data_IF_504341791068
#
_entry.id   IF_504341791068
#
_cell.length_a   1.000
_cell.length_b   1.000
_cell.length_c   1.000
_cell.angle_alpha   90.00
_cell.angle_beta   90.00
_cell.angle_gamma   90.00
#
_symmetry.space_group_name_H-M   'P 1'
#
loop_
_entity.id
_entity.type
_entity.pdbx_description
1 polymer ?
#
# COMPACT_ATOMS: atom_id res chain seq x y z
N UNK A 1 -28.66 -0.69 -12.34
CA UNK A 1 -28.62 0.77 -12.86
C UNK A 1 -28.29 1.62 -12.62
N UNK A 2 -27.79 2.89 -12.50
CA UNK A 2 -27.82 4.01 -11.87
C UNK A 2 -28.26 5.30 -13.07
N UNK A 3 -28.96 6.18 -12.90
CA UNK A 3 -29.39 7.36 -13.58
C UNK A 3 -28.73 8.41 -13.38
N UNK A 4 -27.52 9.37 -14.05
CA UNK A 4 -27.37 10.40 -13.58
C UNK A 4 -28.27 11.61 -14.24
N UNK A 5 -28.21 12.70 -13.89
CA UNK A 5 -28.48 14.02 -13.95
C UNK A 5 -27.94 15.42 -14.63
N UNK A 6 -27.97 16.11 -16.15
CA UNK A 6 -27.07 16.58 -16.74
C UNK A 6 -27.73 18.10 -15.56
N UNK A 7 -26.65 19.15 -15.45
CA UNK A 7 -26.98 20.45 -14.39
C UNK A 7 -27.11 21.05 -15.83
N UNK A 8 -27.60 22.49 -15.79
CA UNK A 8 -27.49 23.49 -16.09
C UNK A 8 -26.46 23.77 -16.74
N UNK A 9 -25.34 23.72 -15.99
CA UNK A 9 -24.24 24.00 -16.38
C UNK A 9 -23.12 23.09 -16.99
N UNK A 10 -23.62 21.91 -17.57
CA UNK A 10 -23.57 20.67 -18.69
C UNK A 10 -22.75 20.04 -17.88
N UNK A 11 -22.83 19.78 -16.44
CA UNK A 11 -22.03 19.17 -15.39
C UNK A 11 -22.76 17.52 -15.53
N UNK A 12 -22.27 16.47 -15.47
CA UNK A 12 -23.03 15.40 -14.93
C UNK A 12 -22.41 14.88 -13.82
N UNK A 13 -23.69 14.60 -13.19
CA UNK A 13 -22.85 14.38 -11.58
C UNK A 13 -23.73 12.81 -10.82
N UNK A 14 -23.05 11.81 -11.23
CA UNK A 14 -23.28 10.47 -11.56
C UNK A 14 -22.93 9.32 -9.73
N UNK A 15 -23.42 9.08 -9.34
CA UNK A 15 -22.87 8.15 -8.00
C UNK A 15 -22.73 6.70 -8.30
N UNK A 16 -21.08 6.58 -8.31
CA UNK A 16 -20.44 5.37 -8.70
C UNK A 16 -21.29 4.46 -7.31
N UNK A 17 -22.20 3.44 -7.16
CA UNK A 17 -22.27 2.40 -6.83
C UNK A 17 -20.82 1.97 -5.66
N UNK A 18 -21.46 0.93 -4.96
CA UNK A 18 -19.86 1.12 -3.65
C UNK A 18 -19.55 0.23 -3.96
N UNK A 19 -20.42 -1.03 -4.56
CA UNK A 19 -19.48 -2.07 -5.20
C UNK A 19 -19.36 -2.15 -6.66
N UNK A 20 -19.10 -1.48 -7.46
CA UNK A 20 -18.26 -0.98 -8.54
C UNK A 20 -17.49 -0.26 -8.04
N UNK A 21 -17.28 1.13 -7.17
CA UNK A 21 -16.36 1.54 -6.66
C UNK A 21 -15.20 0.57 -6.03
N UNK A 22 -15.51 -0.24 -5.25
CA UNK A 22 -15.04 -1.16 -4.08
C UNK A 22 -14.16 -2.47 -5.11
N UNK A 23 -15.05 -2.81 -6.29
CA UNK A 23 -14.33 -3.59 -7.10
C UNK A 23 -13.42 -3.03 -7.79
N UNK A 24 -13.25 -1.93 -8.23
CA UNK A 24 -12.31 -1.16 -9.17
C UNK A 24 -11.09 -0.67 -8.48
N UNK A 25 -11.33 -0.84 -7.24
CA UNK A 25 -10.23 0.38 -6.47
C UNK A 25 -10.40 1.79 -6.43
N UNK A 26 -11.48 2.53 -6.61
CA UNK A 26 -11.59 3.73 -7.31
C UNK A 26 -11.79 4.10 -5.76
N UNK A 27 -11.24 5.22 -5.56
CA UNK A 27 -10.93 6.28 -4.31
C UNK A 27 -11.21 7.54 -4.65
N UNK A 28 -11.16 8.33 -3.06
CA UNK A 28 -12.00 9.90 -3.59
C UNK A 28 -10.83 10.69 -4.64
N UNK A 29 -11.18 11.45 -5.52
CA UNK A 29 -9.97 12.13 -6.75
C UNK A 29 -9.48 11.10 -7.77
N UNK A 30 -9.77 9.91 -7.79
CA UNK A 30 -9.50 9.32 -9.06
C UNK A 30 -10.40 10.30 -10.64
N UNK A 31 -9.11 10.49 -11.26
CA UNK A 31 -10.10 11.05 -12.60
C UNK A 31 -10.10 10.12 -13.66
N UNK A 32 -11.19 10.45 -14.44
CA UNK A 32 -11.18 9.72 -15.35
C UNK A 32 -11.29 10.03 -16.61
N UNK A 33 -10.89 9.90 -17.94
CA UNK A 33 -10.93 10.49 -19.43
C UNK A 33 -11.98 9.80 -20.06
N UNK A 34 -12.85 10.92 -20.39
CA UNK A 34 -14.59 10.91 -20.58
C UNK A 34 -14.13 11.06 -22.45
N UNK A 35 -14.92 9.72 -22.78
CA UNK A 35 -14.46 9.65 -24.32
C UNK A 35 -15.80 9.08 -25.29
N UNK A 36 -16.42 9.64 -26.13
CA UNK A 36 -17.54 9.64 -26.54
C UNK A 36 -17.54 8.40 -28.12
N UNK A 37 -17.84 7.83 -28.20
CA UNK A 37 -17.75 6.76 -29.00
C UNK A 37 -19.41 6.19 -29.48
N UNK A 38 -19.81 6.51 -30.91
CA UNK A 38 -21.14 6.00 -31.21
C UNK A 38 -22.34 6.26 -30.20
N UNK A 39 -22.30 6.97 -29.78
CA UNK A 39 -23.51 7.79 -28.93
C UNK A 39 -23.51 6.57 -27.39
N UNK A 40 -22.20 6.51 -27.25
CA UNK A 40 -21.55 5.68 -25.37
C UNK A 40 -20.45 6.68 -25.42
N UNK A 41 -20.65 6.99 -23.64
CA UNK A 41 -19.82 7.99 -23.23
C UNK A 41 -19.11 6.75 -22.22
N UNK A 42 -18.10 6.34 -22.33
CA UNK A 42 -16.69 5.86 -21.45
C UNK A 42 -16.01 6.24 -21.04
N UNK A 43 -16.10 6.37 -19.37
CA UNK A 43 -15.28 6.15 -18.33
C UNK A 43 -14.25 5.20 -18.24
N UNK A 44 -12.92 6.14 -18.54
CA UNK A 44 -12.04 5.14 -18.35
C UNK A 44 -11.30 5.91 -17.23
N UNK A 45 -10.32 5.03 -15.82
CA UNK A 45 -10.06 5.71 -14.94
C UNK A 45 -8.75 6.14 -15.51
N UNK A 46 -8.30 7.07 -15.62
CA UNK A 46 -6.52 7.85 -15.94
C UNK A 46 -5.92 7.15 -15.20
N UNK A 47 -4.76 6.54 -15.75
CA UNK A 47 -3.91 5.61 -14.82
C UNK A 47 -3.36 7.01 -14.43
N UNK A 48 -3.23 7.65 -13.10
CA UNK A 48 -1.91 8.44 -12.88
C UNK A 48 -1.14 7.45 -13.34
N UNK A 49 -0.18 7.08 -14.11
CA UNK A 49 1.41 6.71 -14.16
C UNK A 49 1.73 7.97 -12.59
N UNK A 50 1.40 6.84 -11.36
CA UNK A 50 2.09 6.92 -10.37
C UNK A 50 3.42 7.20 -11.04
N UNK A 51 4.10 8.27 -10.89
CA UNK A 51 5.70 8.96 -11.12
C UNK A 51 6.22 7.76 -9.93
N UNK A 52 6.13 6.94 -9.03
CA UNK A 52 7.21 5.94 -9.19
C UNK A 52 8.05 6.32 -10.43
N UNK A 53 8.60 7.20 -10.51
CA UNK A 53 10.12 7.28 -10.95
C UNK A 53 10.60 6.80 -9.93
N UNK A 54 10.82 5.33 -10.68
CA UNK A 54 11.89 4.49 -10.40
C UNK A 54 12.93 5.19 -10.40
N UNK A 55 13.39 5.99 -9.55
CA UNK A 55 14.67 6.49 -9.38
C UNK A 55 15.84 5.44 -9.74
N UNK A 56 16.28 4.85 -10.71
CA UNK A 56 16.98 3.89 -10.73
C UNK A 56 18.62 4.58 -10.67
N UNK A 57 18.45 4.26 -9.41
CA UNK A 57 19.90 4.75 -8.10
C UNK A 57 21.07 3.66 -9.19
N UNK A 58 21.96 4.81 -9.64
CA UNK A 58 22.93 3.97 -10.29
C UNK A 58 23.92 3.10 -8.79
N UNK A 59 24.85 2.66 -8.92
CA UNK A 59 25.23 1.81 -7.85
C UNK A 59 25.94 2.50 -6.70
N UNK A 60 26.89 3.53 -7.13
CA UNK A 60 27.27 4.71 -6.02
C UNK A 60 26.36 5.47 -5.34
N UNK A 61 25.11 5.95 -5.89
CA UNK A 61 24.21 6.60 -5.36
C UNK A 61 23.68 5.80 -4.19
N UNK A 62 23.25 4.48 -4.80
CA UNK A 62 22.87 3.19 -3.31
C UNK A 62 23.67 3.33 -2.39
N UNK A 63 25.15 2.81 -2.66
CA UNK A 63 26.34 2.46 -1.92
C UNK A 63 25.99 3.86 -0.89
N UNK A 64 25.64 5.09 -1.59
CA UNK A 64 26.09 6.15 -0.53
C UNK A 64 24.96 6.13 0.54
N UNK A 65 23.80 5.53 0.27
CA UNK A 65 22.68 5.58 1.02
C UNK A 65 22.95 4.36 2.12
N UNK A 66 23.67 3.58 2.05
CA UNK A 66 23.86 2.39 3.71
C UNK A 66 24.70 3.40 4.44
N UNK A 67 23.60 3.13 5.78
CA UNK A 67 23.96 3.97 6.99
C UNK A 67 25.53 3.50 7.38
N UNK A 68 26.37 4.52 7.31
CA UNK A 68 27.57 3.73 7.86
C UNK A 68 27.59 3.66 9.54
N UNK A 69 28.23 2.26 10.21
CA UNK A 69 27.98 1.54 11.41
C UNK A 69 29.25 2.52 11.71
N UNK A 70 29.52 3.25 12.95
CA UNK A 70 29.90 3.89 13.56
C UNK A 70 30.47 3.20 14.70
N UNK A 71 29.81 2.23 15.27
CA UNK A 71 29.98 1.07 16.68
C UNK A 71 30.94 0.20 16.56
N UNK A 72 30.43 -0.64 18.07
CA UNK A 72 31.83 -1.70 17.72
C UNK A 72 31.83 -2.73 17.26
N UNK A 73 32.80 -3.50 16.96
CA UNK A 73 32.42 -4.06 15.85
C UNK A 73 31.77 -5.48 16.58
N UNK A 74 30.50 -5.81 15.52
CA UNK A 74 29.47 -7.32 15.94
C UNK A 74 30.21 -8.32 15.75
N UNK A 75 30.40 -9.05 16.39
CA UNK A 75 30.86 -10.55 16.23
C UNK A 75 29.64 -11.47 16.03
N UNK A 76 29.86 -12.32 15.14
CA UNK A 76 29.18 -13.51 14.69
C UNK A 76 28.42 -14.02 16.24
N UNK A 77 28.90 -14.70 17.65
CA UNK A 77 28.74 -14.52 18.51
C UNK A 77 27.75 -13.91 19.49
N UNK A 78 27.59 -12.63 18.92
CA UNK A 78 26.78 -11.46 19.62
C UNK A 78 25.46 -11.40 18.69
N UNK A 79 25.56 -11.94 17.14
CA UNK A 79 24.04 -11.62 16.49
C UNK A 79 23.86 -13.35 16.84
N UNK A 80 24.31 -14.33 16.82
CA UNK A 80 23.35 -15.45 17.68
C UNK A 80 23.15 -15.65 18.63
N UNK A 81 23.88 -14.80 19.87
CA UNK A 81 23.20 -14.73 21.08
C UNK A 81 21.94 -13.59 20.74
N UNK A 82 21.97 -12.38 20.14
CA UNK A 82 20.62 -11.95 20.45
C UNK A 82 19.95 -12.63 19.28
N UNK A 83 19.52 -13.07 18.24
CA UNK A 83 18.83 -14.16 17.53
C UNK A 83 18.74 -15.14 18.90
N UNK A 84 18.82 -15.53 19.40
CA UNK A 84 18.21 -16.91 20.14
C UNK A 84 17.42 -15.91 21.69
N UNK A 85 18.00 -15.03 21.93
CA UNK A 85 17.68 -14.22 23.04
C UNK A 85 16.13 -13.82 22.73
N UNK A 86 15.72 -13.44 21.43
CA UNK A 86 14.58 -12.72 20.65
C UNK A 86 13.40 -13.96 20.62
N UNK A 87 14.12 -15.23 20.10
CA UNK A 87 13.50 -16.38 19.79
C UNK A 87 12.79 -17.25 21.30
N UNK A 88 13.29 -16.87 22.31
CA UNK A 88 12.94 -17.36 23.44
C UNK A 88 12.16 -16.71 24.22
N UNK A 89 12.44 -14.80 23.83
CA UNK A 89 11.02 -13.86 24.46
C UNK A 89 10.06 -14.29 23.60
N UNK A 90 9.95 -14.65 22.25
CA UNK A 90 8.79 -14.79 21.76
C UNK A 90 7.82 -16.02 21.87
N UNK A 91 8.89 -16.99 22.02
CA UNK A 91 7.98 -18.13 22.97
C UNK A 91 7.26 -18.12 24.00
N UNK A 92 8.12 -17.73 25.12
CA UNK A 92 7.91 -17.09 26.71
C UNK A 92 6.85 -16.42 26.53
N UNK A 93 6.29 -15.31 25.29
CA UNK A 93 5.32 -14.50 25.18
C UNK A 93 3.68 -15.44 24.68
N UNK A 94 4.56 -16.33 23.66
CA UNK A 94 3.10 -17.29 23.56
C UNK A 94 2.88 -18.52 24.55
N UNK A 95 3.90 -18.84 24.89
CA UNK A 95 3.38 -19.67 25.83
C UNK A 95 2.33 -19.39 26.78
N UNK A 96 2.92 -18.20 27.32
CA UNK A 96 2.26 -17.23 28.65
C UNK A 96 0.54 -17.50 27.82
N UNK A 97 0.35 -16.40 26.76
CA UNK A 97 -0.51 -16.41 26.18
C UNK A 97 -1.87 -17.79 26.12
N UNK A 98 -1.43 -18.47 26.07
CA UNK A 98 -1.53 -20.21 26.13
C UNK A 98 -2.24 -20.72 27.22
N UNK A 99 -1.45 -20.45 28.22
CA UNK A 99 -1.37 -20.75 29.89
C UNK A 99 -2.77 -19.57 30.10
N UNK A 100 -3.25 -18.60 29.69
CA UNK A 100 -3.99 -18.03 30.23
C UNK A 100 -5.21 -17.83 29.56
N UNK A 101 -5.59 -18.37 28.48
CA UNK A 101 -6.46 -19.25 27.42
C UNK A 101 -7.24 -20.15 28.17
N UNK A 102 -6.32 -21.30 29.08
CA UNK A 102 -6.72 -22.89 29.34
C UNK A 102 -7.46 -22.44 30.54
N UNK A 103 -7.07 -21.31 31.47
CA UNK A 103 -7.53 -20.90 32.84
C UNK A 103 -8.91 -20.42 33.13
N UNK A 104 -9.30 -19.84 31.59
CA UNK A 104 -10.67 -19.42 31.74
C UNK A 104 -11.78 -20.14 31.15
#
# INVERSE_FOLDING_TARGET
MTRAKMSDNGRITFTLPKSVRDAHGYEAGTEFEVTEHDNVITLEPVKQEQRLVEKKLTIDEFLSLIPRYDGPPITDEMIDKAIVSEANRRWDKVNRQWDEDKND
#
